data_IF_903248504203
#
_entry.id   IF_903248504203
#
_cell.length_a   1.000
_cell.length_b   1.000
_cell.length_c   1.000
_cell.angle_alpha   90.00
_cell.angle_beta   90.00
_cell.angle_gamma   90.00
#
_symmetry.space_group_name_H-M   'P 1'
#
loop_
_entity.id
_entity.type
_entity.pdbx_description
1 polymer ?
#
# COMPACT_ATOMS: atom_id res chain seq x y z
N UNK A 1 -4.34 14.75 -7.88
CA UNK A 1 -3.60 13.68 -8.56
C UNK A 1 -3.01 13.39 -7.87
N UNK A 2 -1.80 14.24 -6.56
CA UNK A 2 -0.93 13.44 -5.09
C UNK A 2 -1.66 12.58 -4.45
N UNK A 3 -2.56 13.00 -4.33
CA UNK A 3 -3.40 12.45 -3.33
C UNK A 3 -3.85 10.66 -4.15
N UNK A 4 -4.42 10.65 -5.11
CA UNK A 4 -5.02 10.25 -5.81
C UNK A 4 -3.88 8.32 -5.90
N UNK A 5 -2.71 9.34 -6.79
CA UNK A 5 -1.38 8.18 -6.34
C UNK A 5 -1.26 7.72 -5.64
N UNK A 6 -1.34 8.34 -4.33
CA UNK A 6 -1.10 8.14 -2.98
C UNK A 6 -1.74 6.70 -3.04
N UNK A 7 -3.36 6.98 -2.39
CA UNK A 7 -3.86 5.95 -2.39
C UNK A 7 -4.11 4.80 -3.16
N UNK A 8 -3.81 5.22 -4.22
CA UNK A 8 -3.79 3.56 -5.45
C UNK A 8 -2.04 2.78 -4.82
N UNK A 9 -1.32 3.40 -4.71
CA UNK A 9 0.06 2.30 -4.36
C UNK A 9 -0.07 1.90 -2.90
N UNK A 10 -0.72 2.50 -1.77
CA UNK A 10 -0.75 2.16 -0.76
C UNK A 10 -1.71 0.81 -0.74
N UNK A 11 -3.15 1.40 -1.45
CA UNK A 11 -3.72 0.12 -2.12
C UNK A 11 -3.26 -0.87 -3.04
N UNK A 12 -2.49 -0.84 -4.05
CA UNK A 12 -2.21 -1.74 -4.78
C UNK A 12 -1.25 -2.77 -3.67
N UNK A 13 -0.13 -2.29 -2.55
CA UNK A 13 0.26 -3.01 -1.58
C UNK A 13 -0.18 -3.53 -0.67
N UNK A 14 -1.55 -2.90 -0.39
CA UNK A 14 -2.22 -3.54 0.61
C UNK A 14 -2.75 -5.00 0.13
N UNK A 15 -3.79 -4.83 -1.34
CA UNK A 15 -4.27 -6.42 -2.15
C UNK A 15 -3.56 -7.27 -1.55
N UNK A 16 -2.10 -7.05 -2.02
CA UNK A 16 -0.69 -8.07 -2.48
C UNK A 16 -0.90 -8.30 -1.19
N UNK A 17 -0.44 -7.92 0.28
CA UNK A 17 -0.25 -8.05 1.50
C UNK A 17 -1.27 -8.92 2.24
N UNK A 18 -2.54 -8.20 1.67
CA UNK A 18 -3.86 -9.52 2.47
C UNK A 18 -4.13 -10.20 1.95
N UNK A 19 -3.58 -10.56 0.08
CA UNK A 19 -3.59 -12.22 0.17
C UNK A 19 -2.16 -13.11 0.40
N UNK A 20 -1.32 -12.52 0.21
CA UNK A 20 0.01 -13.37 0.88
C UNK A 20 0.23 -13.78 1.71
N UNK A 21 -0.24 -12.81 3.07
CA UNK A 21 -0.23 -13.35 4.46
C UNK A 21 -1.32 -14.33 4.66
N UNK A 22 -2.21 -14.92 3.93
CA UNK A 22 -3.52 -16.07 4.18
C UNK A 22 -2.19 -17.27 3.82
N UNK A 23 -0.75 -16.78 3.34
CA UNK A 23 -0.35 -18.67 2.26
C UNK A 23 1.07 -18.61 3.03
N UNK A 24 1.50 -17.01 3.38
CA UNK A 24 3.25 -17.16 3.71
C UNK A 24 3.12 -16.28 4.85
N UNK A 25 4.37 -16.94 5.92
CA UNK A 25 4.28 -15.67 6.74
C UNK A 25 5.64 -15.54 7.16
N UNK A 26 6.27 -14.07 7.51
CA UNK A 26 7.20 -14.29 8.24
C UNK A 26 7.83 -14.99 9.40
N UNK A 27 8.97 -15.50 9.49
CA UNK A 27 9.26 -16.53 10.69
C UNK A 27 9.59 -15.77 11.85
N UNK A 28 9.14 -15.94 13.07
CA UNK A 28 8.53 -15.94 14.05
C UNK A 28 7.31 -16.10 14.85
N UNK A 29 7.40 -16.39 16.42
CA UNK A 29 5.98 -16.78 16.91
C UNK A 29 5.05 -16.10 17.03
N UNK A 30 5.32 -14.45 16.93
CA UNK A 30 4.12 -13.62 16.75
C UNK A 30 3.42 -13.47 15.40
N UNK A 31 4.22 -13.80 14.46
CA UNK A 31 3.41 -14.26 13.38
C UNK A 31 2.87 -15.10 12.73
N UNK A 32 2.91 -16.16 13.75
CA UNK A 32 2.66 -17.35 13.08
C UNK A 32 1.15 -17.31 12.78
N UNK A 33 0.90 -18.74 12.27
CA UNK A 33 -0.60 -19.32 12.01
C UNK A 33 -1.22 -19.56 13.25
N UNK A 34 -0.87 -19.52 14.15
CA UNK A 34 -1.31 -20.03 15.71
C UNK A 34 -1.50 -18.89 15.87
N UNK A 35 -0.70 -17.74 16.41
CA UNK A 35 -0.76 -16.53 17.09
C UNK A 35 -1.70 -15.34 15.96
N UNK A 36 -1.69 -15.57 14.69
CA UNK A 36 -2.39 -14.63 13.75
C UNK A 36 -3.40 -15.37 13.13
N UNK A 37 -4.75 -16.17 13.49
CA UNK A 37 -5.41 -17.02 12.78
C UNK A 37 -5.81 -16.58 11.28
N UNK A 38 -6.34 -15.01 11.27
CA UNK A 38 -6.72 -14.63 10.29
C UNK A 38 -5.88 -12.81 10.14
N UNK A 39 -5.70 -12.59 9.22
CA UNK A 39 -4.97 -11.68 8.09
C UNK A 39 -5.62 -10.25 8.84
N UNK A 40 -7.61 -10.52 8.56
CA UNK A 40 -7.87 -9.10 8.93
C UNK A 40 -7.62 -8.90 11.06
N UNK A 41 -7.66 -9.83 11.54
CA UNK A 41 -7.38 -9.45 12.82
C UNK A 41 -5.93 -9.09 13.24
N UNK A 42 -4.80 -9.36 12.34
CA UNK A 42 -3.08 -8.94 12.48
C UNK A 42 -2.80 -7.72 13.23
N UNK A 43 -3.77 -6.52 12.67
CA UNK A 43 -3.68 -5.16 13.29
C UNK A 43 -3.98 -5.38 14.31
N UNK A 44 -4.73 -5.93 14.90
CA UNK A 44 -5.10 -6.08 16.56
C UNK A 44 -4.18 -7.02 17.42
N UNK A 45 -3.93 -7.62 17.01
CA UNK A 45 -2.41 -8.47 17.55
C UNK A 45 -1.33 -8.56 17.49
N UNK A 46 -0.95 -7.14 16.55
CA UNK A 46 0.15 -6.75 16.19
C UNK A 46 0.60 -5.34 17.19
N UNK A 47 -0.56 -4.90 16.90
CA UNK A 47 -0.69 -3.36 17.67
C UNK A 47 0.31 -2.56 18.41
N UNK A 48 0.29 -3.64 19.61
CA UNK A 48 2.05 -3.87 20.29
C UNK A 48 3.04 -3.95 19.60
N UNK A 49 3.71 -3.15 19.76
CA UNK A 49 5.19 -3.42 18.77
C UNK A 49 5.12 -3.02 17.46
N UNK A 50 4.98 -4.55 16.24
CA UNK A 50 5.38 -4.01 15.37
C UNK A 50 4.53 -2.81 14.60
N UNK A 51 3.23 -2.73 15.03
CA UNK A 51 2.58 -1.66 14.46
C UNK A 51 3.04 -0.35 14.57
N UNK A 52 3.54 -0.01 15.81
CA UNK A 52 3.91 0.84 16.20
C UNK A 52 5.17 1.51 15.34
N UNK A 53 6.42 0.70 15.60
CA UNK A 53 7.33 0.50 14.37
C UNK A 53 7.01 0.74 13.20
N UNK A 54 6.34 0.32 12.52
CA UNK A 54 5.70 0.77 11.32
C UNK A 54 5.16 2.04 10.86
N UNK A 55 4.59 2.69 12.21
CA UNK A 55 3.60 3.89 11.98
C UNK A 55 4.73 4.85 12.24
N UNK A 56 5.91 4.28 13.63
CA UNK A 56 6.77 5.72 12.87
C UNK A 56 7.76 5.90 11.55
N UNK A 57 8.04 4.94 10.99
CA UNK A 57 8.72 4.94 10.20
C UNK A 57 8.05 5.64 8.94
N UNK A 58 7.01 5.18 8.83
CA UNK A 58 6.24 5.73 8.12
C UNK A 58 5.52 7.43 7.88
N UNK A 59 5.19 7.89 9.49
CA UNK A 59 5.05 8.91 9.85
C UNK A 59 6.55 9.77 9.30
N UNK A 60 7.85 9.31 9.95
CA UNK A 60 9.30 10.14 9.44
C UNK A 60 9.22 10.29 8.08
N UNK A 61 8.83 9.36 7.70
CA UNK A 61 8.87 9.96 5.88
C UNK A 61 8.06 10.94 5.37
N UNK A 62 6.85 10.81 5.90
CA UNK A 62 5.84 11.58 5.71
C UNK A 62 6.31 12.60 5.95
N UNK A 63 7.09 13.31 7.57
CA UNK A 63 7.03 14.10 7.40
C UNK A 63 8.44 14.77 6.61
N UNK A 64 9.53 13.80 6.93
CA UNK A 64 10.57 14.83 6.03
C UNK A 64 10.62 14.70 4.37
N UNK A 65 10.39 14.27 4.24
CA UNK A 65 9.99 13.71 2.55
C UNK A 65 8.86 14.24 1.83
N UNK A 66 7.96 13.26 1.96
CA UNK A 66 6.02 13.86 1.45
C UNK A 66 6.10 15.26 1.76
N UNK A 67 6.04 15.70 3.00
CA UNK A 67 5.56 17.64 3.16
C UNK A 67 6.22 18.16 2.93
N UNK A 68 7.84 18.53 2.35
CA UNK A 68 8.47 19.19 1.66
C UNK A 68 7.86 19.00 0.16
N UNK A 69 7.86 17.62 -0.49
CA UNK A 69 7.59 17.08 -2.03
C UNK A 69 5.96 17.71 -2.56
N UNK A 70 5.02 18.04 -1.67
CA UNK A 70 3.77 18.19 -1.24
C UNK A 70 3.73 19.93 -1.85
N UNK A 71 5.16 20.48 -1.11
CA UNK A 71 5.23 22.20 -0.83
C UNK A 71 5.60 22.12 -2.21
N UNK A 72 6.65 21.49 -2.94
CA UNK A 72 7.29 21.71 -4.15
C UNK A 72 6.34 21.59 -5.31
N UNK A 73 5.70 20.24 -5.39
CA UNK A 73 3.95 20.47 -6.28
C UNK A 73 3.78 21.64 -6.17
N UNK A 74 2.75 21.73 -5.30
CA UNK A 74 1.97 23.02 -5.12
C UNK A 74 3.07 24.52 -5.50
N UNK A 75 4.43 24.64 -5.81
CA UNK A 75 5.14 25.63 -6.47
C UNK A 75 5.22 25.28 -7.44
N UNK A 76 4.28 24.15 -8.56
CA UNK A 76 5.32 24.02 -9.88
C UNK A 76 6.39 23.30 -10.15
N UNK A 77 7.47 22.95 -9.17
CA UNK A 77 8.50 22.73 -9.00
C UNK A 77 8.73 21.31 -9.49
N UNK A 78 7.65 20.16 -9.22
CA UNK A 78 7.84 18.85 -9.21
C UNK A 78 6.57 18.42 -9.77
N UNK A 79 6.37 17.69 -10.90
CA UNK A 79 5.03 16.91 -11.18
C UNK A 79 4.26 15.86 -9.88
N UNK A 80 3.18 16.19 -9.69
CA UNK A 80 2.57 14.99 -9.10
C UNK A 80 3.05 13.55 -8.61
N UNK A 81 3.48 12.95 -7.61
CA UNK A 81 3.64 11.61 -7.64
C UNK A 81 5.27 11.33 -7.82
N UNK A 82 5.77 12.21 -8.22
CA UNK A 82 7.32 12.17 -8.82
C UNK A 82 8.41 12.15 -7.57
N UNK A 83 8.71 10.94 -7.22
CA UNK A 83 10.01 11.23 -6.18
C UNK A 83 11.06 10.94 -6.42
N UNK A 84 11.02 10.83 -7.97
CA UNK A 84 12.64 10.21 -8.71
C UNK A 84 12.88 9.05 -8.31
N UNK A 85 12.18 8.07 -7.83
CA UNK A 85 12.42 6.63 -8.75
C UNK A 85 12.04 6.07 -9.67
N UNK A 86 13.16 6.53 -10.83
CA UNK A 86 13.28 6.77 -12.44
C UNK A 86 14.04 5.53 -12.88
N UNK A 87 14.75 4.93 -12.23
CA UNK A 87 16.54 3.63 -11.98
C UNK A 87 15.50 3.01 -13.14
N UNK A 88 14.39 2.39 -13.55
CA UNK A 88 13.92 1.43 -14.62
C UNK A 88 13.12 1.83 -15.15
N UNK A 89 12.91 3.68 -15.38
CA UNK A 89 12.16 4.30 -16.31
C UNK A 89 12.51 4.06 -17.73
N UNK A 90 11.65 3.59 -18.73
CA UNK A 90 12.08 4.09 -20.26
C UNK A 90 12.18 5.36 -20.25
N UNK A 91 13.07 5.59 -21.55
CA UNK A 91 13.45 6.76 -21.54
C UNK A 91 12.63 7.93 -22.81
N UNK A 92 11.91 6.55 -23.44
CA UNK A 92 10.62 7.17 -24.59
C UNK A 92 9.48 8.14 -23.85
N UNK A 93 9.28 9.14 -23.88
CA UNK A 93 7.99 9.85 -23.27
C UNK A 93 6.37 9.01 -23.82
N UNK A 94 6.35 8.58 -24.79
CA UNK A 94 5.13 8.18 -24.90
C UNK A 94 4.78 6.79 -24.14
N UNK A 95 5.78 6.17 -24.08
CA UNK A 95 5.93 4.88 -23.25
C UNK A 95 5.99 5.17 -21.58
N UNK A 96 6.38 6.24 -21.24
CA UNK A 96 6.18 6.50 -20.28
C UNK A 96 5.17 6.98 -19.32
N UNK A 97 4.20 8.04 -20.41
CA UNK A 97 2.85 8.61 -20.36
C UNK A 97 1.82 7.08 -20.15
N UNK A 98 2.05 6.27 -20.51
CA UNK A 98 1.77 4.91 -20.85
C UNK A 98 1.36 4.22 -19.69
N UNK A 99 2.70 3.88 -19.26
CA UNK A 99 2.70 3.90 -17.54
C UNK A 99 2.26 4.05 -16.34
N UNK A 100 2.32 5.69 -16.77
CA UNK A 100 1.35 6.50 -15.59
C UNK A 100 0.32 6.51 -15.43
N UNK A 101 -0.30 6.14 -16.78
CA UNK A 101 -1.80 5.88 -17.13
C UNK A 101 -2.13 4.53 -16.38
N UNK A 102 -1.65 3.11 -16.49
CA UNK A 102 -1.82 1.83 -16.26
C UNK A 102 -1.35 1.76 -14.85
N UNK A 103 0.00 2.41 -14.12
CA UNK A 103 -0.22 2.66 -12.76
C UNK A 103 -1.83 3.70 -12.35
N UNK A 104 -2.39 4.35 -12.82
CA UNK A 104 -3.71 5.16 -12.15
C UNK A 104 -4.96 4.38 -12.47
N UNK A 105 -4.86 3.25 -13.48
CA UNK A 105 -5.78 2.29 -13.60
C UNK A 105 -5.81 1.16 -12.82
N UNK A 106 -4.59 0.93 -12.53
CA UNK A 106 -4.45 -0.29 -11.60
C UNK A 106 -4.60 0.07 -10.01
N UNK A 107 -4.33 1.12 -9.70
CA UNK A 107 -4.45 1.55 -8.43
C UNK A 107 -5.66 1.92 -7.91
N UNK A 108 -6.61 2.91 -8.97
CA UNK A 108 -8.18 2.89 -8.56
C UNK A 108 -8.19 1.02 -8.85
N UNK A 109 -8.57 0.37 -9.32
CA UNK A 109 -8.65 -0.87 -9.32
C UNK A 109 -8.45 -1.68 -7.71
N UNK A 110 -7.66 -1.27 -7.50
CA UNK A 110 -6.93 -1.57 -5.77
C UNK A 110 -7.71 -1.15 -5.09
N UNK A 111 -7.53 0.23 -5.10
CA UNK A 111 -8.47 0.69 -3.99
C UNK A 111 -10.21 0.23 -3.98
N UNK A 112 -10.88 -0.31 -4.54
CA UNK A 112 -12.18 -1.25 -4.63
C UNK A 112 -11.41 -2.41 -4.47
N UNK A 113 -11.03 -2.73 -4.35
CA UNK A 113 -10.31 -4.37 -4.17
C UNK A 113 -9.87 -4.15 -2.72
N UNK A 114 -9.00 -3.53 -2.24
CA UNK A 114 -9.13 -3.45 -0.73
C UNK A 114 -10.48 -3.47 0.64
N UNK A 115 -11.29 -2.55 -0.53
CA UNK A 115 -12.38 -2.40 0.13
C UNK A 115 -13.01 -3.43 0.42
N UNK A 116 -13.18 -4.09 -0.72
CA UNK A 116 -14.17 -5.71 -1.02
C UNK A 116 -13.38 -6.51 0.16
N UNK A 117 -12.10 -6.73 0.06
CA UNK A 117 -11.55 -8.05 0.56
C UNK A 117 -11.22 -7.63 2.07
N UNK A 118 -11.29 -6.61 2.57
CA UNK A 118 -11.81 -6.03 3.78
C UNK A 118 -13.30 -6.59 4.56
N UNK A 119 -14.33 -5.89 3.74
CA UNK A 119 -15.59 -6.32 3.85
C UNK A 119 -16.19 -7.62 4.14
N UNK A 120 -15.36 -8.54 3.37
CA UNK A 120 -15.95 -9.68 3.00
C UNK A 120 -15.15 -10.59 4.21
N UNK A 121 -13.86 -10.06 4.19
CA UNK A 121 -13.27 -11.06 5.29
C UNK A 121 -13.97 -10.83 6.52
N UNK A 122 -14.60 -9.35 7.14
CA UNK A 122 -14.91 -9.36 8.49
C UNK A 122 -16.40 -10.34 8.47
N UNK A 123 -16.92 -9.94 7.47
CA UNK A 123 -18.35 -10.83 6.90
C UNK A 123 -18.83 -12.52 7.15
N UNK A 124 -17.84 -12.84 6.14
CA UNK A 124 -17.87 -14.25 6.11
C UNK A 124 -16.69 -15.00 6.53
N UNK A 125 -16.13 -14.21 7.32
CA UNK A 125 -15.28 -14.90 8.41
C UNK A 125 -14.21 -16.27 7.83
N UNK A 126 -14.01 -16.05 6.44
CA UNK A 126 -12.86 -16.93 5.57
C UNK A 126 -11.75 -16.26 4.95
N UNK A 127 -10.74 -17.00 5.19
CA UNK A 127 -9.35 -16.34 4.08
C UNK A 127 -9.66 -16.46 3.02
N UNK A 128 -9.08 -16.36 2.00
CA UNK A 128 -8.95 -16.41 0.56
C UNK A 128 -9.60 -17.61 0.01
N UNK A 129 -10.54 -17.47 -0.63
CA UNK A 129 -11.05 -16.35 -1.50
C UNK A 129 -12.43 -15.14 -1.17
N UNK A 130 -11.95 -15.54 0.53
CA UNK A 130 -12.78 -14.42 1.02
C UNK A 130 -14.59 -14.13 0.48
N UNK A 131 -15.17 -15.73 0.28
CA UNK A 131 -16.34 -16.03 -0.04
C UNK A 131 -16.61 -16.93 1.47
#
# INVERSE_FOLDING_TARGET
RESEIRHGRTAMLAVTGFIVQDFVRIPGDAYSFEAVPKTVGAHDALLEGPMHQLLLWISLWDIVITYPSIQATMKGEREPGDFGWKWLAPKDEATLKKYEMNELLNGRLAMMAVGGIATQSVMNDHGFPFL
#
